data_IF_260780915491
#
_entry.id   IF_260780915491
#
_cell.length_a   1.000
_cell.length_b   1.000
_cell.length_c   1.000
_cell.angle_alpha   90.00
_cell.angle_beta   90.00
_cell.angle_gamma   90.00
#
_symmetry.space_group_name_H-M   'P 1'
#
loop_
_entity.id
_entity.type
_entity.pdbx_description
1 polymer ?
#
# COMPACT_ATOMS: atom_id res chain seq x y z
N UNK A 1 14.78 5.86 30.23
CA UNK A 1 13.43 6.58 30.86
C UNK A 1 13.26 6.74 29.27
N UNK A 2 12.26 6.41 28.96
CA UNK A 2 11.50 6.98 27.80
C UNK A 2 10.72 7.60 27.70
N UNK A 3 10.38 8.95 27.20
CA UNK A 3 9.97 10.07 27.30
C UNK A 3 8.31 9.38 26.60
N UNK A 4 7.68 9.03 27.22
CA UNK A 4 5.89 9.16 26.36
C UNK A 4 6.00 9.84 25.91
N UNK A 5 5.51 9.89 24.01
CA UNK A 5 5.02 10.65 23.29
C UNK A 5 4.02 11.41 23.48
N UNK A 6 3.70 12.13 23.59
CA UNK A 6 2.73 13.54 23.38
C UNK A 6 1.60 12.63 22.45
N UNK A 7 0.10 12.87 23.35
CA UNK A 7 -0.34 11.84 22.57
C UNK A 7 -0.65 13.45 21.31
N UNK A 8 -0.11 12.59 19.67
CA UNK A 8 -0.59 13.68 18.50
C UNK A 8 -1.70 13.87 18.91
N UNK A 9 -2.16 15.45 18.57
CA UNK A 9 -3.23 15.82 18.31
C UNK A 9 -3.87 15.53 17.36
N UNK A 10 -4.74 14.88 17.29
CA UNK A 10 -5.66 13.93 16.25
C UNK A 10 -6.24 14.88 14.68
N UNK A 11 -5.14 14.77 13.85
CA UNK A 11 -5.76 15.11 12.61
C UNK A 11 -7.30 15.01 12.32
N UNK A 12 -8.23 16.13 12.31
CA UNK A 12 -9.57 16.66 11.47
C UNK A 12 -9.28 16.87 10.71
N UNK A 13 -8.48 17.50 9.61
CA UNK A 13 -9.03 17.99 8.54
C UNK A 13 -9.86 17.46 7.53
N UNK A 14 -10.60 18.37 7.13
CA UNK A 14 -11.40 18.35 5.71
C UNK A 14 -11.33 18.76 4.55
N UNK A 15 -11.95 18.39 3.15
CA UNK A 15 -10.59 18.95 2.30
C UNK A 15 -12.37 18.63 1.87
N UNK A 16 -12.63 19.95 1.42
CA UNK A 16 -14.00 20.01 0.25
C UNK A 16 -13.99 20.47 -0.89
N UNK A 17 -14.91 20.03 -1.65
CA UNK A 17 -14.63 20.55 -3.64
C UNK A 17 -16.01 21.29 -3.42
N UNK A 18 -16.60 22.71 -3.88
CA UNK A 18 -17.42 23.60 -4.54
C UNK A 18 -17.75 23.98 -5.37
N UNK A 19 -16.96 23.04 -6.12
CA UNK A 19 -16.76 23.14 -7.91
C UNK A 19 -16.01 24.34 -9.24
N UNK A 20 -16.20 25.35 -8.11
CA UNK A 20 -15.05 26.50 -8.79
C UNK A 20 -14.42 27.33 -7.66
N UNK A 21 -13.49 28.00 -7.75
CA UNK A 21 -12.71 28.73 -6.84
C UNK A 21 -13.67 30.36 -5.93
N UNK A 22 -14.04 30.36 -7.46
CA UNK A 22 -14.94 32.02 -7.11
C UNK A 22 -15.82 31.92 -6.53
N UNK A 23 -16.76 30.87 -6.26
CA UNK A 23 -17.51 30.50 -5.99
C UNK A 23 -17.57 29.94 -4.33
N UNK A 24 -16.33 29.17 -4.25
CA UNK A 24 -15.57 29.03 -2.64
C UNK A 24 -15.52 30.05 -2.07
N UNK A 25 -14.70 31.23 -2.92
CA UNK A 25 -14.68 32.61 -2.57
C UNK A 25 -15.51 33.10 -1.53
N UNK A 26 -16.99 33.18 -2.41
CA UNK A 26 -17.86 34.34 -1.77
C UNK A 26 -18.65 32.39 -0.54
N UNK A 27 -18.92 31.55 -1.30
CA UNK A 27 -19.33 30.64 0.46
C UNK A 27 -18.73 31.07 1.33
N UNK A 28 -17.44 30.85 1.27
CA UNK A 28 -16.70 31.24 2.66
C UNK A 28 -16.98 32.91 3.38
N UNK A 29 -17.07 33.77 3.03
CA UNK A 29 -17.44 34.66 3.16
C UNK A 29 -19.11 34.76 3.87
N UNK A 30 -19.84 33.80 3.41
CA UNK A 30 -20.74 33.43 4.15
C UNK A 30 -20.82 32.00 4.93
N UNK A 31 -20.49 32.26 6.24
CA UNK A 31 -20.38 30.83 7.29
C UNK A 31 -21.48 30.66 7.14
N UNK A 32 -23.09 30.81 7.69
CA UNK A 32 -24.17 29.80 7.31
C UNK A 32 -24.46 28.74 5.78
N UNK A 33 -24.14 29.23 4.83
CA UNK A 33 -24.35 28.92 3.66
C UNK A 33 -23.03 28.04 3.47
N UNK A 34 -22.12 28.06 3.54
CA UNK A 34 -20.67 27.59 3.60
C UNK A 34 -20.63 26.04 4.83
N UNK A 35 -21.67 26.46 5.95
CA UNK A 35 -21.54 25.39 7.05
C UNK A 35 -22.44 24.12 5.74
N UNK A 36 -23.65 24.88 5.59
CA UNK A 36 -24.87 24.07 4.92
C UNK A 36 -23.91 23.10 3.45
N UNK A 37 -23.03 23.68 2.70
CA UNK A 37 -22.41 23.26 1.93
C UNK A 37 -21.82 22.34 2.33
N UNK A 38 -20.87 22.39 2.96
CA UNK A 38 -19.56 20.89 3.75
C UNK A 38 -20.38 20.33 4.55
N UNK A 39 -21.53 20.36 4.83
CA UNK A 39 -22.56 19.11 5.31
C UNK A 39 -23.14 18.25 4.48
N UNK A 40 -23.72 18.85 2.94
CA UNK A 40 -23.75 18.79 1.67
C UNK A 40 -23.04 17.61 1.06
N UNK A 41 -21.58 18.08 1.23
CA UNK A 41 -20.52 17.58 0.65
C UNK A 41 -19.90 16.18 1.32
N UNK A 42 -20.11 16.54 2.78
CA UNK A 42 -19.84 14.92 3.79
C UNK A 42 -20.73 14.53 3.74
N UNK A 43 -21.97 14.76 3.13
CA UNK A 43 -23.23 13.43 3.18
C UNK A 43 -22.84 12.80 1.67
N UNK A 44 -22.49 13.19 0.96
CA UNK A 44 -22.41 12.99 -0.51
C UNK A 44 -21.38 12.14 -0.65
N UNK A 45 -20.24 11.79 0.36
CA UNK A 45 -19.00 11.43 -0.02
C UNK A 45 -19.13 9.93 1.08
N UNK A 46 -20.71 10.06 1.68
CA UNK A 46 -20.76 8.73 3.02
C UNK A 46 -19.80 8.44 3.77
N UNK A 47 -18.69 9.78 4.04
CA UNK A 47 -17.54 9.18 4.91
C UNK A 47 -17.99 9.63 6.23
N UNK A 48 -17.82 8.74 7.47
CA UNK A 48 -17.70 8.99 9.02
C UNK A 48 -16.76 9.87 9.30
N UNK A 49 -17.51 10.94 10.25
CA UNK A 49 -16.41 12.32 10.86
C UNK A 49 -15.60 11.34 11.66
N UNK A 50 -14.33 11.91 12.37
CA UNK A 50 -13.16 11.27 13.06
C UNK A 50 -13.97 12.14 14.30
N UNK A 51 -14.73 11.69 15.26
CA UNK A 51 -15.18 12.25 16.36
C UNK A 51 -14.47 12.03 17.20
N UNK A 52 -14.48 12.54 18.79
CA UNK A 52 -13.62 11.96 19.86
C UNK A 52 -14.42 10.36 19.88
N UNK A 53 -13.52 9.30 21.00
CA UNK A 53 -13.88 8.49 21.48
C UNK A 53 -15.62 8.72 21.96
N UNK A 54 -15.46 9.69 23.08
CA UNK A 54 -17.15 9.74 23.85
C UNK A 54 -17.95 10.04 22.76
N UNK A 55 -17.81 10.32 21.48
CA UNK A 55 -18.99 10.94 21.12
C UNK A 55 -19.89 9.42 20.36
N UNK A 56 -20.64 9.30 20.40
CA UNK A 56 -21.78 8.14 19.73
C UNK A 56 -22.19 8.20 18.29
N UNK A 57 -21.36 9.43 17.71
CA UNK A 57 -21.48 9.84 16.13
C UNK A 57 -22.99 10.90 15.98
N UNK A 58 -23.89 11.03 16.54
CA UNK A 58 -24.80 11.70 16.37
C UNK A 58 -25.04 13.41 16.67
N UNK A 59 -24.14 13.78 17.18
CA UNK A 59 -23.59 15.64 16.76
C UNK A 59 -23.98 16.18 15.88
N UNK A 60 -24.40 16.79 15.71
CA UNK A 60 -23.97 17.82 14.50
C UNK A 60 -23.06 18.70 14.42
N UNK A 61 -22.51 19.60 13.24
CA UNK A 61 -21.39 20.43 13.33
C UNK A 61 -22.23 21.64 13.73
N UNK A 62 -21.31 22.53 14.27
CA UNK A 62 -21.54 24.35 13.94
C UNK A 62 -20.24 24.89 14.03
N UNK A 63 -20.40 26.10 13.32
CA UNK A 63 -19.21 27.43 13.61
C UNK A 63 -18.70 27.51 14.82
N UNK A 64 -17.46 27.14 14.83
CA UNK A 64 -16.53 27.12 15.60
C UNK A 64 -15.77 28.67 15.70
N UNK A 65 -14.80 29.10 14.81
CA UNK A 65 -14.08 29.84 14.52
C UNK A 65 -13.41 29.67 13.02
N UNK A 66 -12.86 31.21 12.53
CA UNK A 66 -11.82 30.86 11.45
C UNK A 66 -10.22 31.64 11.29
N UNK A 67 -10.07 31.35 10.30
CA UNK A 67 -8.71 31.86 9.99
C UNK A 67 -8.46 32.56 8.91
N UNK A 68 -7.46 33.68 8.55
CA UNK A 68 -7.89 33.86 7.37
C UNK A 68 -6.19 33.89 7.14
N UNK A 69 -5.43 33.27 5.32
CA UNK A 69 -4.39 32.95 5.16
C UNK A 69 -3.80 33.92 4.11
N UNK A 70 -3.48 35.34 4.99
CA UNK A 70 -3.25 36.34 3.82
C UNK A 70 -2.81 35.74 2.65
N UNK A 71 -1.57 35.01 2.78
CA UNK A 71 -0.67 34.25 1.52
C UNK A 71 -0.96 33.38 0.63
N UNK A 72 -2.14 33.41 0.68
CA UNK A 72 -3.37 32.70 -0.39
C UNK A 72 -4.46 33.33 -0.81
N UNK A 73 -3.79 34.89 -0.43
CA UNK A 73 -4.94 35.53 -1.30
C UNK A 73 -6.12 36.21 -0.31
N UNK A 74 -6.14 35.78 1.09
CA UNK A 74 -7.23 36.40 1.73
C UNK A 74 -7.83 35.30 2.57
N UNK A 75 -8.23 34.14 2.04
CA UNK A 75 -8.48 33.09 2.28
C UNK A 75 -9.20 32.22 3.73
N UNK A 76 -10.49 32.53 3.65
CA UNK A 76 -10.81 32.31 5.12
C UNK A 76 -10.93 30.57 5.16
N UNK A 77 -10.02 30.20 6.17
CA UNK A 77 -10.89 28.84 6.72
C UNK A 77 -11.71 28.86 8.24
N UNK A 78 -12.30 28.06 7.73
CA UNK A 78 -12.98 27.51 8.82
C UNK A 78 -13.12 26.77 9.72
N UNK A 79 -13.07 26.54 11.18
CA UNK A 79 -13.32 25.43 12.17
C UNK A 79 -14.85 25.15 11.81
N UNK A 80 -14.90 23.94 12.40
CA UNK A 80 -16.06 23.65 12.52
C UNK A 80 -16.06 22.78 13.89
N UNK A 81 -17.23 23.05 14.58
CA UNK A 81 -17.13 21.98 16.20
C UNK A 81 -18.28 20.92 16.41
N UNK A 82 -17.93 19.82 16.50
CA UNK A 82 -19.25 18.84 16.72
C UNK A 82 -19.77 19.25 18.06
N UNK A 83 -21.14 19.29 18.19
CA UNK A 83 -21.88 19.91 19.04
C UNK A 83 -22.07 18.69 20.69
N UNK A 84 -21.74 17.81 20.06
CA UNK A 84 -21.43 16.72 21.57
C UNK A 84 -20.13 16.70 22.15
N UNK A 85 -19.07 16.32 21.12
CA UNK A 85 -18.27 16.00 21.75
C UNK A 85 -17.13 17.22 21.45
N UNK A 86 -17.53 17.99 21.24
CA UNK A 86 -16.42 19.42 21.05
C UNK A 86 -14.97 19.15 20.48
N UNK A 87 -15.15 18.01 19.33
CA UNK A 87 -13.93 17.89 18.40
C UNK A 87 -14.20 18.87 17.33
N UNK A 88 -12.99 19.34 17.20
CA UNK A 88 -12.78 20.94 16.14
C UNK A 88 -12.29 19.89 14.59
N UNK A 89 -12.99 20.55 13.51
CA UNK A 89 -12.90 20.31 11.99
C UNK A 89 -12.63 21.49 11.57
N UNK A 90 -11.08 21.36 10.64
CA UNK A 90 -10.59 22.25 9.70
C UNK A 90 -11.21 21.62 8.47
N UNK A 91 -11.51 23.13 8.11
CA UNK A 91 -12.49 22.72 6.67
C UNK A 91 -11.79 23.50 5.23
N UNK A 92 -10.70 22.94 5.07
CA UNK A 92 -9.87 23.57 3.41
C UNK A 92 -10.73 23.30 2.45
N UNK A 93 -10.67 24.64 1.46
CA UNK A 93 -11.57 24.34 0.08
C UNK A 93 -10.15 23.33 -0.58
N UNK A 94 -10.61 23.07 -1.73
CA UNK A 94 -9.76 21.89 -2.60
C UNK A 94 -8.46 22.89 -3.19
N UNK A 95 -8.19 24.33 -3.31
CA UNK A 95 -7.66 24.82 -3.98
C UNK A 95 -6.24 25.32 -2.35
N UNK A 96 -6.49 24.40 -1.14
CA UNK A 96 -5.89 24.89 0.03
C UNK A 96 -5.16 23.84 0.25
N UNK A 97 -3.49 23.51 0.69
CA UNK A 97 -3.01 22.49 0.93
C UNK A 97 -2.80 22.31 2.64
N UNK A 98 -2.72 21.51 3.38
CA UNK A 98 -3.16 21.30 4.69
C UNK A 98 -1.71 22.03 5.12
N UNK A 99 -1.59 23.14 6.01
CA UNK A 99 -0.38 23.84 6.79
C UNK A 99 0.69 24.18 5.38
N UNK A 100 0.09 24.32 3.83
CA UNK A 100 1.16 25.22 3.21
C UNK A 100 0.62 26.10 2.30
N UNK A 101 1.32 27.18 2.31
CA UNK A 101 1.09 28.24 1.33
C UNK A 101 1.18 28.17 0.08
N UNK A 102 1.41 26.87 -0.49
CA UNK A 102 1.44 26.56 -1.86
C UNK A 102 0.11 26.46 -2.45
N UNK A 103 -0.57 26.70 -3.62
CA UNK A 103 -1.58 25.99 -4.55
C UNK A 103 -1.03 24.49 -4.71
N UNK A 104 -1.93 23.38 -4.87
CA UNK A 104 -2.35 22.41 -5.16
C UNK A 104 -1.88 22.00 -6.18
N UNK A 105 -1.69 22.75 -7.65
CA UNK A 105 -1.22 22.72 -8.91
C UNK A 105 0.27 22.30 -8.97
N UNK A 106 1.07 23.26 -7.92
CA UNK A 106 2.32 23.22 -7.79
C UNK A 106 3.34 22.13 -7.20
N UNK A 107 2.17 21.60 -6.11
CA UNK A 107 2.28 20.04 -5.53
C UNK A 107 1.83 19.18 -6.67
N UNK A 108 1.20 19.16 -7.24
CA UNK A 108 0.42 18.07 -8.48
C UNK A 108 1.64 17.63 -9.41
N UNK A 109 2.47 18.63 -9.33
CA UNK A 109 3.68 18.72 -10.95
C UNK A 109 4.93 17.96 -10.01
N UNK A 110 5.37 18.14 -8.43
CA UNK A 110 6.40 18.16 -7.82
C UNK A 110 6.08 16.49 -7.56
N UNK A 111 4.64 16.10 -7.14
CA UNK A 111 4.00 14.69 -7.13
C UNK A 111 4.36 13.47 -8.07
N UNK A 112 3.97 14.24 -9.08
CA UNK A 112 4.25 13.68 -10.34
C UNK A 112 5.56 13.29 -10.78
N UNK A 113 6.09 14.13 -10.31
CA UNK A 113 7.67 13.84 -10.85
C UNK A 113 8.19 13.15 -9.72
N UNK A 114 8.05 13.13 -8.56
CA UNK A 114 8.49 12.12 -7.84
C UNK A 114 7.89 10.26 -7.82
N UNK A 115 6.53 10.62 -8.37
CA UNK A 115 5.68 8.93 -8.50
C UNK A 115 6.46 8.52 -9.82
N UNK A 116 6.87 9.51 -10.62
CA UNK A 116 8.16 9.05 -11.75
C UNK A 116 9.11 8.72 -11.83
N UNK A 117 9.70 8.95 -10.32
CA UNK A 117 10.92 8.59 -9.98
C UNK A 117 12.01 9.51 -10.20
N UNK A 118 11.64 10.84 -10.32
CA UNK A 118 12.92 11.92 -9.69
C UNK A 118 13.08 11.99 -8.69
N UNK A 119 14.13 12.57 -8.14
CA UNK A 119 14.93 12.70 -6.59
C UNK A 119 13.59 13.79 -6.58
N UNK A 120 13.93 14.07 -4.84
CA UNK A 120 13.13 14.82 -4.41
C UNK A 120 13.41 16.83 -4.66
N UNK A 121 15.19 16.65 -4.76
CA UNK A 121 15.98 17.92 -5.26
C UNK A 121 15.15 18.02 -6.42
N UNK A 122 15.37 17.59 -7.42
CA UNK A 122 15.01 17.78 -8.96
C UNK A 122 13.39 17.87 -9.35
N UNK A 123 12.73 17.54 -8.74
CA UNK A 123 11.20 17.35 -8.24
C UNK A 123 11.04 18.86 -7.61
N UNK A 124 11.48 19.11 -6.78
CA UNK A 124 11.89 20.71 -6.13
C UNK A 124 11.38 22.08 -6.85
N UNK A 125 13.27 21.60 -7.67
CA UNK A 125 13.54 22.81 -8.67
C UNK A 125 12.27 22.99 -9.73
N UNK A 126 11.85 21.81 -9.73
CA UNK A 126 10.90 21.99 -10.81
C UNK A 126 9.34 22.78 -10.52
N UNK A 127 9.39 22.42 -9.26
CA UNK A 127 7.93 22.84 -8.76
C UNK A 127 8.16 24.07 -7.86
N UNK A 128 9.29 24.87 -7.91
CA UNK A 128 9.63 26.07 -7.60
C UNK A 128 9.87 25.79 -5.75
N UNK A 129 9.79 24.78 -4.80
CA UNK A 129 9.61 24.53 -3.15
C UNK A 129 11.16 23.63 -3.14
N UNK A 130 11.11 23.83 -1.68
CA UNK A 130 12.47 22.87 -1.18
C UNK A 130 12.04 21.50 -1.03
N UNK A 131 13.08 20.93 -1.13
CA UNK A 131 13.15 19.17 -1.10
C UNK A 131 12.42 18.53 0.34
N UNK A 132 12.51 19.94 0.97
CA UNK A 132 11.81 19.42 2.62
C UNK A 132 10.78 19.58 2.77
N UNK A 133 10.12 20.62 2.15
CA UNK A 133 8.72 20.94 1.73
C UNK A 133 7.39 19.75 1.33
N UNK A 134 8.09 19.20 -0.16
CA UNK A 134 8.01 17.94 -0.70
C UNK A 134 8.28 16.86 -0.31
N UNK A 135 8.89 16.61 0.82
CA UNK A 135 9.17 15.76 1.76
C UNK A 135 7.70 15.88 2.94
N UNK A 136 7.94 16.64 3.15
CA UNK A 136 6.77 16.84 3.99
C UNK A 136 5.47 16.55 4.32
N UNK A 137 5.04 17.49 2.30
CA UNK A 137 4.16 17.16 1.64
C UNK A 137 3.84 15.60 1.44
N UNK A 138 4.68 14.45 1.19
CA UNK A 138 3.88 13.19 1.19
C UNK A 138 4.07 12.51 2.36
N UNK A 139 4.61 13.01 3.99
CA UNK A 139 4.32 12.78 4.88
C UNK A 139 3.37 13.52 5.60
N UNK A 140 2.50 14.26 5.04
CA UNK A 140 1.68 15.00 5.26
C UNK A 140 0.47 13.53 4.77
N UNK A 141 0.29 13.04 3.48
CA UNK A 141 -0.36 12.05 2.98
C UNK A 141 -0.41 10.81 3.58
N UNK A 142 0.21 11.00 4.32
CA UNK A 142 0.54 9.28 4.81
C UNK A 142 0.29 9.04 6.59
N UNK A 143 -0.37 10.14 6.93
CA UNK A 143 -1.04 10.36 7.92
C UNK A 143 -2.20 8.88 8.18
N UNK A 144 -2.59 9.00 7.02
CA UNK A 144 -4.07 8.16 7.18
C UNK A 144 -3.53 7.21 6.67
N UNK A 145 -4.05 5.67 7.17
CA UNK A 145 -3.65 4.32 6.81
C UNK A 145 -4.40 3.99 5.51
N UNK A 146 -3.44 3.88 4.56
CA UNK A 146 -3.56 3.31 3.33
C UNK A 146 -5.20 2.28 3.45
N UNK A 147 -5.58 1.23 4.06
CA UNK A 147 -6.82 0.45 4.43
C UNK A 147 -7.58 1.25 4.77
N UNK A 148 -7.60 2.23 5.53
CA UNK A 148 -9.02 3.35 5.85
C UNK A 148 -8.91 4.58 4.29
N UNK A 149 -7.85 4.51 3.52
CA UNK A 149 -8.13 4.93 2.12
C UNK A 149 -8.75 4.53 1.04
N UNK A 150 -8.20 3.14 1.20
CA UNK A 150 -8.46 2.40 -0.10
C UNK A 150 -10.28 1.55 0.43
N UNK A 151 -10.65 1.58 1.49
CA UNK A 151 -11.96 0.99 2.10
C UNK A 151 -13.12 2.16 1.70
N UNK A 152 -12.40 3.39 2.01
CA UNK A 152 -13.33 4.54 1.54
C UNK A 152 -13.71 4.65 -0.46
N UNK A 153 -12.72 4.22 -0.71
CA UNK A 153 -12.96 4.38 -1.65
C UNK A 153 -13.85 3.07 -2.45
N UNK A 154 -14.77 2.17 -1.04
CA UNK A 154 -15.31 0.96 -1.37
C UNK A 154 -14.67 0.21 -2.31
N UNK A 155 -13.72 -0.33 -2.00
CA UNK A 155 -12.41 -1.46 -2.31
C UNK A 155 -12.99 -2.43 -0.74
N UNK A 156 -13.30 -3.40 -1.07
CA UNK A 156 -13.72 -4.82 -0.56
C UNK A 156 -12.02 -5.24 -0.02
N UNK A 157 -11.93 -5.66 1.45
CA UNK A 157 -10.55 -6.24 2.25
C UNK A 157 -10.47 -7.18 1.30
N UNK A 158 -8.87 -7.48 0.83
CA UNK A 158 -8.43 -8.26 0.35
C UNK A 158 -8.64 -10.04 0.71
N UNK A 159 -9.01 -10.53 0.45
CA UNK A 159 -9.36 -12.29 0.38
C UNK A 159 -7.90 -12.92 0.12
N UNK A 160 -6.91 -12.34 -0.86
CA UNK A 160 -5.63 -12.79 -1.10
C UNK A 160 -4.97 -11.66 -0.90
N UNK A 161 -3.71 -12.00 -0.07
CA UNK A 161 -2.67 -11.15 -0.29
C UNK A 161 -1.47 -11.63 -1.26
N UNK A 162 -0.35 -10.59 -1.33
CA UNK A 162 1.23 -11.24 -1.60
C UNK A 162 1.76 -10.36 -0.54
N UNK A 163 2.79 -10.64 -0.21
CA UNK A 163 3.45 -10.15 0.99
C UNK A 163 4.72 -10.69 0.82
N UNK A 164 5.72 -9.53 0.92
CA UNK A 164 7.43 -9.81 0.73
C UNK A 164 7.99 -8.73 1.05
N UNK A 165 9.11 -8.48 1.37
CA UNK A 165 9.96 -7.41 1.63
C UNK A 165 11.09 -7.07 0.68
N UNK A 166 10.99 -5.53 0.37
CA UNK A 166 11.80 -5.15 -0.23
C UNK A 166 13.23 -4.18 0.14
N UNK A 167 14.21 -4.88 -0.09
CA UNK A 167 15.54 -4.31 0.58
C UNK A 167 15.49 -2.52 0.82
N UNK A 168 15.97 -1.72 1.56
CA UNK A 168 16.33 -0.50 0.91
C UNK A 168 17.66 -0.05 1.51
N UNK A 169 18.01 0.96 2.01
CA UNK A 169 19.14 1.67 2.86
C UNK A 169 18.89 2.84 3.79
N UNK A 170 19.32 2.86 5.30
CA UNK A 170 18.90 4.24 6.09
C UNK A 170 20.66 4.52 5.97
N UNK A 171 21.21 5.18 6.01
CA UNK A 171 22.29 5.44 5.62
C UNK A 171 23.10 4.83 5.09
N UNK A 172 24.01 4.07 5.96
CA UNK A 172 24.68 2.92 5.90
C UNK A 172 24.33 1.55 5.82
N UNK A 173 23.10 1.33 6.21
CA UNK A 173 22.01 0.68 7.06
C UNK A 173 21.88 -0.27 6.07
N UNK A 174 20.89 -1.23 6.16
CA UNK A 174 20.07 -2.16 5.11
C UNK A 174 18.94 -2.37 6.41
N UNK A 175 17.68 -2.08 5.22
CA UNK A 175 16.50 -1.73 6.04
C UNK A 175 15.64 -2.22 5.08
N UNK A 176 14.51 -2.63 5.63
CA UNK A 176 13.08 -3.30 5.25
C UNK A 176 12.11 -2.63 4.93
N UNK A 177 11.54 -3.37 3.64
CA UNK A 177 9.80 -2.23 3.74
C UNK A 177 9.07 -3.96 3.40
N UNK A 178 8.46 -4.41 4.86
CA UNK A 178 7.35 -5.27 4.28
C UNK A 178 5.78 -4.79 3.64
N UNK A 179 5.87 -5.50 2.54
CA UNK A 179 4.45 -4.49 1.71
C UNK A 179 3.62 -6.21 1.45
N UNK A 180 2.37 -5.13 1.15
CA UNK A 180 1.43 -5.87 1.33
C UNK A 180 0.44 -5.58 0.00
N UNK A 181 0.34 -6.40 -1.15
CA UNK A 181 -0.36 -6.19 -2.41
C UNK A 181 -1.77 -6.87 -2.75
N UNK A 182 -2.40 -6.47 -3.37
CA UNK A 182 -3.29 -7.33 -3.74
C UNK A 182 -3.76 -6.58 -5.08
N UNK A 183 -4.22 -7.56 -6.12
CA UNK A 183 -4.17 -7.07 -7.46
C UNK A 183 -3.70 -5.86 -7.41
N UNK A 184 -3.59 -4.56 -8.02
CA UNK A 184 -2.96 -3.41 -8.42
C UNK A 184 -3.04 -2.58 -7.11
N UNK A 185 -3.64 -2.78 -6.10
CA UNK A 185 -3.14 -1.69 -4.95
C UNK A 185 -2.87 -2.52 -4.27
N UNK A 186 -1.50 -2.18 -3.50
CA UNK A 186 -0.55 -1.64 -2.33
C UNK A 186 -1.67 -1.35 -0.91
N UNK A 187 -1.63 -1.93 -0.28
CA UNK A 187 -2.81 -2.38 1.44
C UNK A 187 -1.57 -1.71 2.18
N UNK A 188 -0.41 -1.97 2.28
CA UNK A 188 0.74 -1.71 3.26
C UNK A 188 1.88 -1.60 2.94
N UNK A 189 2.91 -0.91 3.18
CA UNK A 189 3.96 -0.26 3.15
C UNK A 189 4.76 -0.03 3.83
N UNK A 190 5.49 -0.63 4.65
CA UNK A 190 5.76 -0.76 6.18
C UNK A 190 7.60 -0.56 6.37
N UNK A 191 8.13 -0.51 7.16
CA UNK A 191 9.45 0.13 7.53
C UNK A 191 10.13 -0.73 9.00
N UNK A 192 11.01 -1.55 8.69
CA UNK A 192 11.51 -2.39 9.30
C UNK A 192 13.36 -2.34 9.69
N UNK A 193 13.98 -2.15 10.78
CA UNK A 193 15.33 -2.54 10.55
C UNK A 193 15.70 -3.74 10.14
N UNK A 194 15.14 -4.58 10.68
CA UNK A 194 15.32 -5.96 10.72
C UNK A 194 14.31 -6.96 10.07
N UNK A 195 15.25 -7.95 9.65
CA UNK A 195 13.95 -9.44 8.96
C UNK A 195 13.74 -10.42 10.05
N UNK A 196 13.30 -9.99 11.49
CA UNK A 196 13.38 -11.00 12.68
C UNK A 196 11.56 -11.22 12.36
N UNK A 197 11.42 -12.46 13.04
CA UNK A 197 10.07 -12.73 13.09
C UNK A 197 9.33 -11.80 13.73
N UNK A 198 9.77 -11.43 14.93
CA UNK A 198 8.65 -10.03 15.73
C UNK A 198 8.97 -8.92 14.92
N UNK A 199 9.77 -7.97 14.19
CA UNK A 199 9.80 -7.06 13.88
C UNK A 199 9.10 -7.19 12.35
N UNK A 200 9.03 -7.87 11.50
CA UNK A 200 7.79 -8.36 10.51
C UNK A 200 6.55 -8.67 10.95
N UNK A 201 5.92 -9.04 12.10
CA UNK A 201 4.67 -8.99 12.56
C UNK A 201 4.72 -8.03 13.32
N UNK A 202 5.39 -6.56 14.19
CA UNK A 202 4.90 -5.97 13.89
C UNK A 202 4.15 -5.03 12.66
N UNK A 203 5.60 -5.28 12.12
CA UNK A 203 4.87 -4.29 10.92
C UNK A 203 3.79 -4.69 10.13
N UNK A 204 3.96 -6.09 9.45
CA UNK A 204 2.55 -6.35 8.83
C UNK A 204 0.81 -6.16 9.84
N UNK A 205 1.45 -6.70 10.84
CA UNK A 205 0.27 -6.26 11.98
C UNK A 205 -0.23 -4.61 12.31
N UNK A 206 0.21 -4.07 11.60
CA UNK A 206 -0.38 -2.70 11.11
C UNK A 206 -1.77 -2.91 10.24
N UNK A 207 -0.85 -3.49 8.86
CA UNK A 207 -2.67 -3.88 7.94
C UNK A 207 -3.17 -4.54 8.57
N UNK A 208 -2.89 -6.04 9.63
CA UNK A 208 -3.73 -6.83 10.35
C UNK A 208 -5.13 -6.07 11.11
N UNK A 209 -4.65 -4.90 11.73
CA UNK A 209 -5.80 -4.29 12.94
C UNK A 209 -5.56 -3.14 12.32
N UNK A 210 -5.65 -2.50 11.32
CA UNK A 210 -6.58 -1.50 10.29
C UNK A 210 -7.41 -2.16 9.53
N UNK A 211 -7.04 -3.50 9.19
CA UNK A 211 -8.09 -4.51 8.29
C UNK A 211 -8.95 -4.72 9.64
N UNK A 212 -8.94 -5.18 10.63
CA UNK A 212 -10.23 -5.45 11.36
C UNK A 212 -10.70 -4.24 11.98
N UNK A 213 -10.02 -2.73 12.45
CA UNK A 213 -10.77 -1.67 12.65
C UNK A 213 -12.27 -1.83 11.61
N UNK A 214 -12.05 -1.48 10.28
CA UNK A 214 -12.67 -1.28 9.31
C UNK A 214 -13.90 -2.60 9.66
N UNK A 215 -13.01 -4.16 9.28
CA UNK A 215 -14.27 -5.23 9.32
C UNK A 215 -13.42 -6.01 10.58
N UNK A 216 -14.31 -6.12 11.55
CA UNK A 216 -13.92 -6.90 12.89
C UNK A 216 -14.26 -8.20 12.44
N UNK A 217 -14.76 -8.84 11.40
CA UNK A 217 -14.79 -10.43 10.76
C UNK A 217 -13.70 -10.54 9.83
N UNK A 218 -13.54 -9.60 9.11
CA UNK A 218 -12.16 -9.87 8.52
C UNK A 218 -11.02 -11.16 8.46
N UNK A 219 -10.74 -11.49 7.35
CA UNK A 219 -10.22 -12.80 7.49
C UNK A 219 -9.72 -12.83 6.02
N UNK A 220 -8.08 -12.84 6.07
CA UNK A 220 -7.53 -13.58 4.70
C UNK A 220 -7.38 -14.81 4.77
N UNK A 221 -7.79 -15.35 3.59
CA UNK A 221 -8.17 -16.76 2.86
C UNK A 221 -6.65 -16.79 2.58
N UNK A 222 -6.01 -16.51 1.58
CA UNK A 222 -4.77 -17.11 1.53
C UNK A 222 -3.63 -15.46 1.34
N UNK A 223 -2.34 -16.50 1.49
CA UNK A 223 -1.20 -15.43 1.38
C UNK A 223 0.11 -15.67 0.65
N UNK A 224 0.04 -15.38 -0.65
CA UNK A 224 1.63 -15.65 -1.48
C UNK A 224 2.65 -15.18 -1.25
N UNK A 225 4.11 -15.54 -0.70
CA UNK A 225 5.31 -15.00 -0.37
C UNK A 225 6.19 -15.45 -1.05
N UNK A 226 7.24 -15.28 -1.35
CA UNK A 226 8.60 -15.89 -1.58
C UNK A 226 9.16 -17.27 -0.91
N UNK A 227 8.09 -17.34 0.43
CA UNK A 227 8.79 -18.34 0.99
C UNK A 227 9.84 -18.42 2.27
N UNK A 228 10.74 -17.21 1.84
CA UNK A 228 11.06 -16.71 3.52
C UNK A 228 10.51 -17.00 4.60
N UNK A 229 11.69 -17.47 5.45
CA UNK A 229 11.14 -18.05 6.80
C UNK A 229 10.64 -16.93 8.01
N UNK A 230 10.77 -15.98 8.39
CA UNK A 230 10.05 -15.00 8.81
C UNK A 230 9.14 -14.62 8.95
N UNK A 231 9.36 -14.01 7.31
CA UNK A 231 7.88 -13.86 6.59
C UNK A 231 6.94 -14.71 6.84
N UNK A 232 6.95 -16.33 6.01
CA UNK A 232 6.15 -17.02 6.39
C UNK A 232 5.51 -17.21 8.29
N UNK A 233 6.72 -17.30 9.13
CA UNK A 233 6.22 -17.45 10.53
C UNK A 233 5.39 -16.22 11.01
N UNK A 234 6.07 -14.74 10.53
CA UNK A 234 5.11 -13.48 10.51
C UNK A 234 3.38 -13.33 10.11
N UNK A 235 3.38 -13.87 9.36
CA UNK A 235 2.31 -13.52 8.97
C UNK A 235 1.27 -15.08 8.81
N UNK A 236 1.56 -16.21 9.05
CA UNK A 236 1.22 -17.30 10.00
C UNK A 236 1.02 -16.95 11.36
N UNK A 237 1.46 -15.91 12.12
CA UNK A 237 0.82 -15.48 13.77
C UNK A 237 -0.32 -14.72 12.97
N UNK A 238 0.12 -13.93 12.54
CA UNK A 238 -0.91 -12.85 12.50
C UNK A 238 -2.26 -13.13 11.47
N UNK A 239 -2.64 -14.51 10.68
CA UNK A 239 -3.53 -14.75 9.95
C UNK A 239 -3.22 -16.41 10.04
N UNK A 240 -3.89 -16.87 11.29
CA UNK A 240 -3.48 -18.33 11.44
C UNK A 240 -4.76 -19.51 10.80
N UNK A 241 -5.70 -18.81 10.00
CA UNK A 241 -6.66 -19.30 8.94
C UNK A 241 -6.03 -18.98 7.90
N UNK A 242 -5.16 -18.72 7.73
CA UNK A 242 -4.59 -18.34 5.82
C UNK A 242 -4.09 -19.11 5.30
N UNK A 243 -4.41 -19.94 3.87
CA UNK A 243 -3.28 -20.63 3.50
C UNK A 243 -2.24 -19.95 2.84
N UNK A 244 -0.93 -20.74 3.06
CA UNK A 244 0.37 -20.03 3.02
C UNK A 244 0.90 -20.51 1.10
N UNK A 245 0.55 -19.79 0.51
CA UNK A 245 1.38 -19.90 -0.35
C UNK A 245 2.26 -19.59 -1.11
N UNK A 246 3.49 -20.27 -2.00
CA UNK A 246 4.78 -20.13 -2.38
C UNK A 246 4.86 -19.56 -3.73
N UNK A 247 4.99 -18.60 -4.29
CA UNK A 247 5.08 -17.78 -5.14
C UNK A 247 5.60 -18.80 -6.56
N UNK A 248 5.17 -18.95 -7.53
CA UNK A 248 5.41 -20.06 -8.44
C UNK A 248 6.55 -19.70 -9.29
N UNK A 249 6.96 -18.73 -9.46
CA UNK A 249 7.89 -18.07 -10.59
C UNK A 249 8.99 -17.87 -9.52
N UNK A 250 9.11 -17.85 -8.32
CA UNK A 250 10.03 -17.70 -7.63
C UNK A 250 10.77 -19.15 -7.37
N UNK A 251 9.81 -20.07 -7.64
CA UNK A 251 10.09 -21.53 -7.60
C UNK A 251 10.98 -21.98 -8.81
N UNK A 252 10.42 -21.67 -9.71
CA UNK A 252 11.53 -21.21 -11.34
C UNK A 252 12.85 -20.74 -11.08
N UNK A 253 12.83 -19.69 -10.58
CA UNK A 253 14.49 -18.84 -10.19
C UNK A 253 14.74 -19.46 -9.48
N UNK A 254 14.53 -20.19 -8.11
CA UNK A 254 15.20 -20.89 -7.29
C UNK A 254 15.61 -22.40 -7.85
N UNK A 255 14.89 -23.16 -8.79
CA UNK A 255 15.37 -24.49 -9.60
C UNK A 255 16.51 -24.35 -9.73
N UNK A 256 17.20 -23.78 -10.63
CA UNK A 256 18.39 -23.50 -11.60
C UNK A 256 19.89 -23.06 -10.43
N UNK A 257 19.44 -22.90 -9.15
CA UNK A 257 20.58 -22.81 -7.92
C UNK A 257 20.68 -24.15 -6.98
N UNK A 258 19.26 -25.23 -7.22
CA UNK A 258 19.66 -26.64 -7.13
C UNK A 258 20.24 -27.56 -7.58
N UNK A 259 20.50 -26.71 -9.20
CA UNK A 259 21.23 -27.65 -9.96
C UNK A 259 22.28 -27.03 -10.06
N UNK A 260 23.27 -27.90 -9.49
CA UNK A 260 25.16 -27.69 -9.24
C UNK A 260 25.77 -28.30 -10.34
N UNK A 261 26.71 -27.62 -11.26
CA UNK A 261 27.71 -28.40 -11.45
C UNK A 261 27.61 -29.37 -13.01
N UNK A 262 25.96 -28.86 -13.82
CA UNK A 262 25.39 -29.36 -14.85
C UNK A 262 25.59 -28.67 -16.30
N UNK A 263 25.36 -29.03 -17.05
CA UNK A 263 25.91 -28.32 -18.64
C UNK A 263 24.43 -27.14 -18.85
N UNK A 264 24.58 -26.42 -19.48
CA UNK A 264 23.49 -25.28 -19.27
C UNK A 264 22.34 -25.61 -20.31
N UNK A 265 22.48 -26.47 -21.30
CA UNK A 265 21.14 -27.20 -22.41
C UNK A 265 20.78 -27.87 -21.22
N UNK A 266 20.78 -29.09 -20.34
CA UNK A 266 20.11 -29.50 -19.60
C UNK A 266 19.53 -28.88 -18.25
N UNK A 267 19.81 -27.55 -17.80
CA UNK A 267 19.52 -27.04 -17.00
C UNK A 267 18.37 -26.12 -17.58
N UNK A 268 18.10 -25.88 -18.71
CA UNK A 268 17.00 -25.23 -19.87
C UNK A 268 16.13 -26.10 -20.14
N UNK A 269 16.89 -27.56 -19.88
CA UNK A 269 15.58 -28.67 -20.17
C UNK A 269 15.01 -29.15 -19.43
N UNK A 270 15.24 -29.04 -18.24
CA UNK A 270 14.68 -28.93 -16.73
C UNK A 270 14.34 -27.88 -16.08
N UNK A 271 14.63 -26.89 -16.44
CA UNK A 271 13.53 -25.68 -15.79
C UNK A 271 12.21 -25.61 -16.88
N UNK A 272 12.34 -25.97 -18.19
CA UNK A 272 10.84 -25.67 -18.80
C UNK A 272 10.27 -27.28 -18.65
N UNK A 273 10.67 -28.24 -18.26
CA UNK A 273 10.36 -29.24 -17.93
C UNK A 273 8.73 -28.97 -16.65
N UNK A 274 9.86 -28.57 -15.64
CA UNK A 274 9.14 -27.68 -14.21
C UNK A 274 8.09 -26.44 -14.47
N UNK A 275 8.49 -25.86 -15.55
CA UNK A 275 7.70 -25.16 -15.87
C UNK A 275 6.27 -25.82 -16.41
N UNK A 276 6.36 -26.87 -17.96
CA UNK A 276 5.23 -27.64 -17.55
C UNK A 276 4.32 -28.07 -16.91
N UNK A 277 5.10 -28.68 -15.47
CA UNK A 277 4.47 -29.33 -14.69
C UNK A 277 4.25 -28.34 -14.00
N UNK A 278 4.18 -27.35 -13.56
CA UNK A 278 3.66 -26.32 -12.63
C UNK A 278 2.22 -25.41 -13.44
N UNK A 279 2.46 -25.35 -14.40
CA UNK A 279 1.47 -25.06 -15.14
C UNK A 279 0.52 -25.53 -15.36
N UNK A 280 0.42 -27.43 -15.98
CA UNK A 280 -0.36 -28.26 -15.78
C UNK A 280 -0.78 -28.57 -14.88
N UNK A 281 -0.48 -28.41 -13.37
CA UNK A 281 -0.59 -28.66 -12.07
C UNK A 281 -1.70 -27.35 -11.79
N UNK A 282 -1.78 -26.43 -12.37
CA UNK A 282 -2.34 -25.11 -11.91
C UNK A 282 -3.67 -25.43 -13.20
N UNK A 283 -3.59 -25.84 -14.06
CA UNK A 283 -4.76 -25.71 -15.07
C UNK A 283 -5.90 -26.78 -14.54
N UNK A 284 -5.86 -27.76 -13.62
CA UNK A 284 -6.50 -28.80 -13.09
C UNK A 284 -7.31 -28.39 -11.93
N UNK A 285 -8.72 -27.74 -12.40
CA UNK A 285 -9.15 -27.54 -10.83
C UNK A 285 -9.34 -29.32 -10.07
N UNK A 286 -9.26 -29.17 -8.83
CA UNK A 286 -9.81 -30.35 -8.29
C UNK A 286 -8.24 -31.19 -7.81
N UNK A 287 -7.27 -30.53 -8.62
CA UNK A 287 -5.63 -31.62 -8.61
C UNK A 287 -5.28 -31.91 -6.90
N UNK A 288 -5.68 -32.89 -6.37
CA UNK A 288 -5.27 -33.46 -5.32
C UNK A 288 -3.76 -33.89 -4.98
N UNK A 289 -3.31 -33.25 -3.63
CA UNK A 289 -2.10 -32.89 -3.29
C UNK A 289 -1.26 -34.12 -3.51
N UNK A 290 -1.56 -35.47 -3.40
CA UNK A 290 -1.33 -36.82 -3.66
C UNK A 290 -0.75 -36.94 -4.73
N UNK A 291 -1.45 -36.50 -6.18
CA UNK A 291 -0.53 -36.59 -7.47
C UNK A 291 -0.17 -35.39 -7.80
N UNK A 292 0.12 -34.14 -7.21
CA UNK A 292 1.35 -33.32 -7.30
C UNK A 292 1.81 -33.88 -6.76
N UNK A 293 1.80 -34.61 -5.47
CA UNK A 293 3.29 -35.18 -5.00
C UNK A 293 3.93 -36.39 -5.76
N UNK A 294 3.11 -36.98 -6.13
CA UNK A 294 3.42 -38.07 -7.40
C UNK A 294 4.46 -37.67 -8.78
N UNK A 295 3.67 -36.55 -8.65
CA UNK A 295 4.61 -35.44 -10.51
C UNK A 295 5.83 -35.18 -10.02
N UNK A 296 5.99 -34.20 -9.23
CA UNK A 296 7.13 -33.64 -8.46
C UNK A 296 8.25 -35.17 -7.73
N UNK A 297 7.37 -36.24 -7.91
CA UNK A 297 8.57 -37.27 -7.42
C UNK A 297 9.03 -37.89 -8.81
N UNK A 298 8.56 -37.81 -9.79
CA UNK A 298 9.00 -38.29 -11.21
C UNK A 298 10.12 -36.98 -11.66
N UNK A 299 8.82 -36.16 -11.59
CA UNK A 299 10.22 -34.66 -11.75
C UNK A 299 11.52 -34.86 -11.24
N UNK A 300 11.76 -35.48 -9.62
CA UNK A 300 13.01 -35.10 -8.76
C UNK A 300 13.82 -36.41 -9.74
N UNK A 301 13.18 -37.95 -10.27
CA UNK A 301 13.66 -38.76 -10.93
C UNK A 301 14.46 -38.39 -12.08
N UNK A 302 13.28 -37.41 -12.80
CA UNK A 302 13.85 -36.91 -14.23
C UNK A 302 15.17 -36.36 -13.90
N UNK A 303 15.42 -35.40 -12.82
CA UNK A 303 16.74 -34.61 -12.55
C UNK A 303 18.05 -35.57 -12.03
N UNK A 304 17.91 -36.58 -11.35
CA UNK A 304 18.63 -37.83 -11.21
C UNK A 304 18.97 -38.19 -12.14
N UNK A 305 18.66 -38.94 -13.14
CA UNK A 305 18.92 -39.33 -14.85
C UNK A 305 19.46 -38.10 -15.49
N UNK A 306 18.90 -36.78 -15.46
CA UNK A 306 19.96 -35.96 -16.53
C UNK A 306 20.38 -35.23 -15.54
N UNK A 307 21.04 -35.13 -14.67
CA UNK A 307 21.60 -34.43 -13.57
C UNK A 307 22.45 -34.86 -12.77
N UNK A 308 22.06 -36.07 -12.47
CA UNK A 308 23.26 -36.82 -11.63
C UNK A 308 22.45 -37.42 -9.84
N UNK A 309 22.78 -38.36 -9.14
CA UNK A 309 21.70 -38.44 -7.93
C UNK A 309 22.03 -37.33 -7.09
N UNK A 310 23.09 -36.30 -6.72
CA UNK A 310 23.17 -35.56 -6.03
C UNK A 310 22.42 -34.05 -6.39
N UNK A 311 22.21 -33.71 -7.55
CA UNK A 311 21.29 -33.00 -8.06
C UNK A 311 19.72 -33.34 -7.70
N UNK A 312 19.48 -34.96 -7.75
CA UNK A 312 17.93 -35.24 -8.03
C UNK A 312 17.34 -35.26 -5.71
N UNK A 313 18.83 -35.80 -5.10
CA UNK A 313 18.31 -35.63 -3.92
C UNK A 313 18.34 -34.50 -3.62
N UNK A 314 18.75 -32.79 -3.53
CA UNK A 314 18.64 -31.81 -3.80
C UNK A 314 17.42 -31.20 -3.99
N UNK A 315 16.67 -31.77 -4.91
CA UNK A 315 15.52 -31.59 -5.48
C UNK A 315 14.36 -31.90 -4.83
N UNK A 316 14.42 -33.12 -4.10
CA UNK A 316 13.85 -33.80 -3.08
C UNK A 316 14.13 -33.07 -1.70
N UNK A 317 14.68 -32.98 -1.25
CA UNK A 317 14.70 -32.40 -0.03
C UNK A 317 13.84 -31.09 -0.12
N UNK A 318 14.50 -30.21 -1.24
CA UNK A 318 13.75 -28.65 -1.25
C UNK A 318 12.18 -28.89 -1.50
N UNK A 319 11.75 -30.12 -2.61
CA UNK A 319 10.22 -30.29 -2.51
C UNK A 319 9.45 -30.23 -1.41
N UNK A 320 10.51 -31.44 -0.44
CA UNK A 320 9.58 -31.58 1.28
C UNK A 320 9.73 -30.42 1.38
N UNK A 321 10.61 -29.54 1.69
CA UNK A 321 10.82 -28.16 2.77
C UNK A 321 9.75 -27.51 2.49
N UNK A 322 9.32 -27.00 1.26
CA UNK A 322 8.15 -26.29 0.49
C UNK A 322 7.08 -27.00 -0.01
N UNK A 323 6.89 -28.25 0.73
CA UNK A 323 5.61 -29.10 0.25
C UNK A 323 4.15 -28.10 0.67
N UNK A 324 4.11 -28.08 1.46
CA UNK A 324 3.24 -27.11 2.37
C UNK A 324 2.68 -26.38 1.78
N UNK A 325 3.50 -24.90 1.52
CA UNK A 325 3.17 -23.70 0.69
C UNK A 325 3.06 -23.85 -0.83
N UNK A 326 3.60 -24.67 -1.48
CA UNK A 326 4.07 -24.39 -2.71
C UNK A 326 2.38 -25.23 -3.35
N UNK A 327 1.86 -26.41 -2.30
CA UNK A 327 0.03 -26.78 -2.58
C UNK A 327 -1.03 -26.25 -2.32
N UNK A 328 -0.16 -25.24 -1.75
CA UNK A 328 -1.68 -24.47 -1.40
C UNK A 328 -2.19 -23.36 -2.93
N UNK A 329 -1.23 -23.11 -3.37
CA UNK A 329 -1.09 -21.94 -4.51
C UNK A 329 -1.93 -23.05 -5.79
N UNK A 330 -1.65 -24.22 -5.79
CA UNK A 330 -2.15 -25.01 -6.69
C UNK A 330 -3.36 -25.68 -6.52
N UNK A 331 -3.91 -25.89 -5.39
CA UNK A 331 -5.30 -26.10 -4.83
C UNK A 331 -6.05 -25.16 -4.73
N UNK A 332 -5.75 -23.87 -4.50
CA UNK A 332 -6.73 -22.72 -4.91
C UNK A 332 -6.73 -22.51 -5.79
N UNK A 333 -7.44 -22.15 -7.18
CA UNK A 333 -7.61 -21.49 -8.55
C UNK A 333 -7.65 -20.07 -8.19
N UNK A 334 -8.04 -19.08 -7.06
CA UNK A 334 -8.62 -18.06 -6.42
C UNK A 334 -7.38 -17.32 -6.15
N UNK A 335 -6.14 -18.57 -5.41
CA UNK A 335 -5.05 -17.82 -5.17
C UNK A 335 -3.69 -17.08 -6.20
N UNK A 336 -3.43 -16.10 -5.99
CA UNK A 336 -2.64 -15.31 -7.11
C UNK A 336 -1.29 -17.01 -7.33
N UNK A 337 -0.81 -17.08 -8.45
CA UNK A 337 0.63 -18.07 -8.45
C UNK A 337 1.47 -17.50 -8.41
N UNK A 338 1.97 -15.84 -8.41
CA UNK A 338 3.13 -15.11 -8.69
C UNK A 338 3.04 -14.07 -7.84
N UNK A 339 4.19 -13.40 -7.37
CA UNK A 339 4.45 -12.40 -6.57
C UNK A 339 4.51 -10.95 -7.96
N UNK A 340 4.23 -11.23 -9.44
CA UNK A 340 4.57 -10.22 -10.42
C UNK A 340 3.83 -8.62 -9.94
N UNK A 341 3.03 -9.06 -9.43
CA UNK A 341 2.29 -7.03 -9.03
C UNK A 341 2.75 -6.78 -7.84
N UNK A 342 3.39 -7.60 -7.17
CA UNK A 342 3.95 -7.47 -6.03
C UNK A 342 5.42 -6.66 -6.14
N UNK A 343 6.29 -7.59 -7.20
CA UNK A 343 7.72 -6.86 -8.08
C UNK A 343 7.38 -5.63 -8.76
N UNK A 344 6.08 -5.70 -9.47
CA UNK A 344 5.45 -4.38 -9.86
C UNK A 344 5.70 -3.34 -8.58
N UNK A 345 5.10 -3.43 -7.85
CA UNK A 345 4.99 -2.57 -6.94
C UNK A 345 6.15 -2.06 -6.32
N UNK A 346 7.16 -3.01 -5.73
CA UNK A 346 8.14 -2.94 -5.26
C UNK A 346 9.56 -1.76 -6.44
N UNK A 347 9.25 -2.59 -7.87
CA UNK A 347 9.81 -1.65 -8.70
C UNK A 347 9.53 0.09 -9.22
N UNK A 348 8.31 0.12 -8.37
CA UNK A 348 7.97 1.18 -8.39
C UNK A 348 8.27 2.06 -7.37
N UNK A 349 8.62 1.53 -5.55
CA UNK A 349 8.46 2.04 -4.96
C UNK A 349 10.37 2.20 -5.07
N UNK A 350 11.03 1.50 -5.50
CA UNK A 350 12.57 1.37 -5.68
C UNK A 350 13.46 2.47 -6.29
N UNK A 351 12.54 2.47 -7.23
CA UNK A 351 12.62 4.17 -8.31
C UNK A 351 12.86 5.37 -7.65
N UNK A 352 12.11 5.28 -6.52
CA UNK A 352 12.08 6.66 -5.85
C UNK A 352 12.96 6.45 -5.10
N UNK A 353 13.00 5.37 -4.12
CA UNK A 353 14.22 5.19 -2.81
C UNK A 353 15.73 5.15 -3.50
N UNK A 354 15.82 4.86 -4.86
CA UNK A 354 16.85 4.66 -5.17
C UNK A 354 17.38 6.27 -5.42
N UNK A 355 16.96 6.69 -6.20
CA UNK A 355 17.23 8.24 -6.67
C UNK A 355 17.25 9.31 -5.05
N UNK A 356 16.84 9.00 -4.58
CA UNK A 356 16.97 9.19 -2.91
C UNK A 356 18.20 8.96 -2.27
N UNK A 357 18.38 7.91 -2.61
CA UNK A 357 19.67 6.72 -1.74
C UNK A 357 19.26 5.90 -0.42
N UNK A 358 18.14 6.06 -0.38
CA UNK A 358 17.50 5.68 0.37
C UNK A 358 16.79 6.65 1.68
N UNK A 359 17.12 6.20 2.74
CA UNK A 359 16.77 7.43 4.23
C UNK A 359 17.62 8.18 4.74
N UNK A 360 17.69 8.93 5.40
CA UNK A 360 18.87 9.88 5.63
C UNK A 360 18.67 9.84 7.21
N UNK A 361 17.74 9.48 7.72
CA UNK A 361 17.83 9.62 9.79
C UNK A 361 17.08 8.59 10.11
N UNK A 362 17.50 7.86 10.79
CA UNK A 362 16.99 6.60 11.64
C UNK A 362 16.13 7.23 12.67
N UNK A 363 15.39 6.36 12.87
CA UNK A 363 13.92 6.94 14.03
C UNK A 363 13.14 7.59 13.66
N UNK A 364 12.88 8.05 12.02
CA UNK A 364 12.52 9.48 11.58
C UNK A 364 10.77 9.07 11.08
N UNK A 365 10.29 10.26 10.60
CA UNK A 365 8.96 9.46 9.55
C UNK A 365 8.77 8.72 8.11
N UNK A 366 9.74 7.50 8.12
CA UNK A 366 9.88 7.00 7.46
C UNK A 366 9.20 6.14 7.22
N UNK A 367 7.79 5.17 8.00
CA UNK A 367 6.50 5.11 8.26
C UNK A 367 5.87 5.92 7.00
N UNK A 368 5.77 6.59 8.03
CA UNK A 368 4.95 8.12 7.30
C UNK A 368 4.76 8.74 5.78
N UNK A 369 5.63 8.18 5.62
CA UNK A 369 6.22 8.99 4.31
C UNK A 369 6.45 7.84 3.42
N UNK A 370 6.52 6.10 3.84
CA UNK A 370 6.15 5.00 3.10
C UNK A 370 4.75 4.91 2.37
N UNK A 371 3.84 5.04 3.42
CA UNK A 371 2.35 5.40 3.76
C UNK A 371 1.88 6.25 2.44
N UNK A 372 2.58 7.51 2.61
CA UNK A 372 2.44 8.94 1.39
C UNK A 372 2.66 7.89 0.09
N UNK A 373 3.62 7.16 -0.17
CA UNK A 373 4.10 6.52 -1.24
C UNK A 373 3.00 5.68 -1.78
N UNK A 374 2.68 4.72 -0.81
CA UNK A 374 1.53 3.62 -0.71
C UNK A 374 0.57 4.50 -1.90
N UNK A 375 -0.31 6.07 -1.58
CA UNK A 375 -1.11 6.39 -1.81
C UNK A 375 -0.92 7.02 -2.95
N UNK A 376 0.31 7.39 -3.31
CA UNK A 376 0.50 8.43 -4.74
C UNK A 376 0.80 6.86 -5.66
N UNK A 377 0.66 5.92 -5.45
CA UNK A 377 0.73 4.59 -6.11
C UNK A 377 -0.54 4.19 -6.32
N UNK A 378 -1.30 3.99 -4.96
CA UNK A 378 -2.53 3.83 -5.43
C UNK A 378 -3.74 4.57 -6.41
N UNK A 379 -3.17 6.11 -5.93
CA UNK A 379 -4.28 7.50 -6.34
C UNK A 379 -3.97 7.64 -7.79
N UNK A 380 -2.72 7.77 -8.16
CA UNK A 380 -2.20 8.58 -9.27
C UNK A 380 -2.59 7.38 -10.64
N UNK A 381 -3.01 8.53 -11.52
CA UNK A 381 -3.34 7.22 -12.98
C UNK A 381 -2.27 6.86 -13.71
N UNK A 382 -2.02 5.88 -14.45
CA UNK A 382 -1.22 5.10 -15.43
C UNK A 382 -1.09 6.22 -16.23
N UNK A 383 -0.22 6.07 -16.86
CA UNK A 383 0.29 7.07 -18.26
C UNK A 383 0.39 6.48 -19.16
N UNK A 384 -0.41 7.19 -20.30
CA UNK A 384 -1.04 6.89 -21.40
C UNK A 384 -0.65 6.03 -22.32
N UNK A 385 0.50 5.24 -22.10
CA UNK A 385 1.15 4.04 -23.02
C UNK A 385 0.93 2.85 -21.82
N UNK A 386 0.59 2.89 -20.74
CA UNK A 386 0.21 1.95 -19.98
C UNK A 386 -1.71 1.41 -20.13
N UNK A 387 -1.75 -0.16 -20.12
CA UNK A 387 -2.71 -0.78 -20.33
C UNK A 387 -3.95 -0.25 -19.94
N UNK A 388 -4.21 0.22 -18.71
CA UNK A 388 -5.02 0.85 -17.95
C UNK A 388 -4.69 2.91 -17.82
N UNK A 389 -4.36 3.20 -19.24
CA UNK A 389 -4.12 4.45 -19.21
C UNK A 389 -5.17 5.41 -18.55
N UNK A 390 -4.97 6.18 -17.97
CA UNK A 390 -5.96 7.27 -17.17
C UNK A 390 -6.58 6.60 -16.02
N UNK A 391 -6.65 5.59 -15.80
CA UNK A 391 -7.15 4.61 -14.32
C UNK A 391 -6.46 4.83 -13.56
N UNK A 392 -6.17 4.81 -12.61
CA UNK A 392 -5.42 4.58 -11.25
C UNK A 392 -5.81 3.18 -10.24
N UNK A 393 -4.99 2.53 -10.06
CA UNK A 393 -4.66 1.42 -9.10
C UNK A 393 -6.18 0.80 -8.38
N UNK A 394 -7.10 1.86 -7.85
CA UNK A 394 -8.16 1.58 -6.89
C UNK A 394 -8.94 1.49 -8.14
N UNK A 395 -9.08 2.43 -9.12
CA UNK A 395 -10.15 2.49 -10.35
C UNK A 395 -10.18 1.25 -10.76
N UNK A 396 -9.04 0.66 -11.30
CA UNK A 396 -8.88 -1.11 -12.18
C UNK A 396 -9.26 -2.24 -11.46
N UNK A 397 -9.12 -1.84 -9.67
CA UNK A 397 -9.89 -2.61 -8.90
C UNK A 397 -10.96 -2.90 -8.54
N UNK A 398 -12.12 -2.04 -9.69
CA UNK A 398 -13.12 -1.50 -9.22
C UNK A 398 -13.75 -0.68 -7.87
N UNK A 399 -12.89 0.16 -7.18
CA UNK A 399 -12.94 0.92 -6.54
C UNK A 399 -13.61 2.62 -7.06
N UNK A 400 -14.18 3.46 -6.37
CA UNK A 400 -14.59 4.71 -6.71
C UNK A 400 -13.66 5.85 -6.32
N UNK A 401 -13.72 7.02 -7.25
CA UNK A 401 -13.02 8.08 -6.62
C UNK A 401 -14.17 8.64 -6.43
N UNK A 402 -13.84 10.15 -5.44
CA UNK A 402 -15.11 11.25 -5.14
C UNK A 402 -15.08 12.08 -6.42
N UNK A 403 -13.57 12.38 -7.16
CA UNK A 403 -14.07 13.47 -7.84
C UNK A 403 -12.73 12.84 -9.44
N UNK A 404 -13.19 13.16 -10.48
CA UNK A 404 -12.06 12.99 -11.42
C UNK A 404 -10.44 13.34 -11.51
N UNK A 405 -9.99 14.52 -10.47
CA UNK A 405 -9.23 15.18 -10.34
C UNK A 405 -8.39 14.33 -9.72
N UNK A 406 -7.26 13.33 -9.50
CA UNK A 406 -6.24 12.49 -8.38
C UNK A 406 -5.77 13.06 -7.13
N UNK A 407 -5.36 14.52 -8.07
CA UNK A 407 -4.63 15.66 -6.78
C UNK A 407 -5.51 15.87 -5.77
N UNK A 408 -6.88 16.20 -5.82
CA UNK A 408 -7.92 16.63 -4.89
C UNK A 408 -8.84 15.29 -3.97
N UNK A 409 -8.79 13.62 -5.06
CA UNK A 409 -8.39 12.85 -4.63
C UNK A 409 -7.61 12.59 -3.42
N UNK A 410 -6.58 12.83 -3.66
CA UNK A 410 -5.65 12.41 -2.43
C UNK A 410 -6.16 13.41 -1.40
N UNK A 411 -6.08 14.41 -1.58
CA UNK A 411 -6.20 15.63 -0.52
C UNK A 411 -7.54 15.01 0.34
N UNK A 412 -8.61 15.10 -0.50
CA UNK A 412 -10.03 14.33 0.10
C UNK A 412 -9.60 12.76 1.24
N UNK A 413 -9.38 11.85 0.48
CA UNK A 413 -9.06 10.38 0.87
C UNK A 413 -7.99 10.32 2.13
N UNK A 414 -6.92 11.14 2.14
CA UNK A 414 -6.01 11.21 3.25
C UNK A 414 -6.17 11.75 4.29
N UNK A 415 -7.18 12.93 3.78
CA UNK A 415 -7.97 13.63 5.05
C UNK A 415 -8.67 13.23 6.45
N UNK A 416 -7.66 13.54 7.57
CA UNK A 416 -7.86 13.13 8.97
C UNK A 416 -9.08 13.41 9.62
N UNK A 417 -9.68 14.22 8.99
CA UNK A 417 -11.42 14.31 9.50
C UNK A 417 -12.27 13.23 9.22
N UNK A 418 -12.06 12.25 8.19
CA UNK A 418 -12.73 11.41 8.07
C UNK A 418 -12.14 9.82 8.99
N UNK A 419 -12.95 8.99 9.26
CA UNK A 419 -12.61 7.41 10.04
C UNK A 419 -13.01 6.02 8.92
#
# INVERSE_FOLDING_TARGET
MGTAAKPTRANRTITVDFRDEATDFHLMEDGKAFLECVLAFILSLGFQLTHKATCGGGGGLTRHSHDVRVRLGGVTIWRLQCTMCKAVFTVLPHFVLRYRSMRPEVARDALLATHGGLSLERCAVIGHISPMVLYRLVCALGHQSVVTVLTRCGLPLPRYILADEKHSRCLTDKVYLPTVVSGRVMWHLGYTEEVSTAALTQSYGVFQRTASQQEPLYRVQGVLTDGFDSTTKSLRTLFPGARLGNCLRHALTKLPKKLVAIASPVRKALRSQFHTLLHRARQRKGLRVFALGQRLRRFANLVTTMAGAANGERVRSWFADKKAGGYAVLEDPQMPASSTLLDQAHNAIDRKLFVMKGFHHPGGSQAVFLTGLAHLYNLIPYQRRALHAGQCGVEVEGGRLPTSDWMLNLQILTSGGFR
#
